data_IF_474116468984
#
_entry.id   IF_474116468984
#
_cell.length_a   1.000
_cell.length_b   1.000
_cell.length_c   1.000
_cell.angle_alpha   90.00
_cell.angle_beta   90.00
_cell.angle_gamma   90.00
#
_symmetry.space_group_name_H-M   'P 1'
#
loop_
_entity.id
_entity.type
_entity.pdbx_description
1 polymer ?
#
# COMPACT_ATOMS: atom_id res chain seq x y z
N UNK A 1 -28.23 18.81 -12.49
CA UNK A 1 -26.61 19.77 -11.65
C UNK A 1 -27.01 18.68 -10.46
N UNK A 2 -26.55 17.80 -10.01
CA UNK A 2 -25.95 17.08 -9.04
C UNK A 2 -25.01 16.97 -8.22
N UNK A 3 -25.37 17.98 -6.92
CA UNK A 3 -24.57 18.47 -6.00
C UNK A 3 -23.03 17.04 -5.30
N UNK A 4 -21.52 16.95 -6.15
CA UNK A 4 -21.22 16.55 -5.11
C UNK A 4 -21.00 16.40 -3.68
N UNK A 5 -21.31 15.61 -2.80
CA UNK A 5 -21.27 15.61 -1.70
C UNK A 5 -19.81 15.04 -1.08
N UNK A 6 -18.97 16.36 -0.02
CA UNK A 6 -17.63 15.67 0.79
C UNK A 6 -18.20 15.07 1.93
N UNK A 7 -18.16 13.98 1.89
CA UNK A 7 -18.01 13.26 2.99
C UNK A 7 -16.76 13.34 3.91
N UNK A 8 -16.97 13.89 5.02
CA UNK A 8 -15.71 14.11 6.19
C UNK A 8 -15.60 13.08 7.58
N UNK A 9 -14.95 12.41 7.33
CA UNK A 9 -14.33 11.04 8.17
C UNK A 9 -13.28 11.85 9.63
N UNK A 10 -13.63 11.93 10.63
CA UNK A 10 -12.79 12.20 11.61
C UNK A 10 -12.00 10.53 12.40
N UNK A 11 -10.66 11.05 12.67
CA UNK A 11 -10.83 9.75 13.57
C UNK A 11 -9.89 9.98 14.97
N UNK A 12 -9.65 9.77 16.03
CA UNK A 12 -9.12 9.78 17.20
C UNK A 12 -8.00 8.87 17.50
N UNK A 13 -6.86 9.58 17.23
CA UNK A 13 -5.22 8.84 17.95
C UNK A 13 -5.30 9.76 19.08
N UNK A 14 -5.35 8.75 20.16
CA UNK A 14 -4.65 10.05 21.63
C UNK A 14 -3.86 11.27 20.90
N UNK A 15 -3.83 12.28 21.29
CA UNK A 15 -3.65 13.28 21.17
C UNK A 15 -3.51 14.34 20.02
N UNK A 16 -3.57 14.23 18.64
CA UNK A 16 -3.71 14.90 17.71
C UNK A 16 -4.82 14.29 16.43
N UNK A 17 -5.56 15.40 16.51
CA UNK A 17 -6.78 15.32 15.40
C UNK A 17 -6.63 15.44 13.82
N UNK A 18 -6.24 14.63 13.08
CA UNK A 18 -5.79 14.93 11.56
C UNK A 18 -6.70 14.41 10.91
N UNK A 19 -7.58 15.37 9.76
CA UNK A 19 -8.44 15.14 8.83
C UNK A 19 -7.84 14.65 7.45
N UNK A 20 -7.83 13.48 7.12
CA UNK A 20 -7.60 13.19 5.89
C UNK A 20 -8.81 13.48 4.87
N UNK A 21 -8.78 14.01 4.22
CA UNK A 21 -9.90 14.35 3.00
C UNK A 21 -9.87 12.97 2.06
N UNK A 22 -10.86 11.99 2.17
CA UNK A 22 -11.18 10.90 0.81
C UNK A 22 -11.87 11.49 0.00
N UNK A 23 -11.17 11.62 -1.26
CA UNK A 23 -13.12 12.07 -2.28
C UNK A 23 -13.88 10.90 -2.05
N UNK A 24 -15.04 11.38 -2.28
CA UNK A 24 -15.90 10.40 -2.01
C UNK A 24 -16.05 9.75 -3.93
N UNK A 25 -15.66 8.65 -4.25
CA UNK A 25 -16.02 7.71 -4.91
C UNK A 25 -15.70 8.20 -6.29
N UNK A 26 -14.18 7.42 -6.25
CA UNK A 26 -13.30 6.67 -7.31
C UNK A 26 -12.28 7.26 -7.54
N UNK A 27 -10.99 6.55 -7.31
CA UNK A 27 -9.68 6.75 -7.37
C UNK A 27 -9.02 7.59 -6.38
N UNK A 28 -8.64 7.43 -5.29
CA UNK A 28 -7.07 7.75 -4.86
C UNK A 28 -5.71 7.46 -5.99
N UNK A 29 -5.13 8.72 -6.37
CA UNK A 29 -4.15 8.37 -7.11
C UNK A 29 -2.80 7.31 -6.30
N UNK A 30 -3.21 6.36 -7.15
CA UNK A 30 -2.36 5.02 -7.03
C UNK A 30 -1.66 4.58 -8.07
N UNK A 31 -0.46 4.05 -7.75
CA UNK A 31 0.62 3.21 -9.27
C UNK A 31 0.21 1.91 -8.09
N UNK A 32 -0.60 0.74 -9.86
CA UNK A 32 -0.86 -0.69 -9.44
C UNK A 32 0.02 -1.33 -10.62
N UNK A 33 0.65 -2.10 -10.36
CA UNK A 33 1.75 -2.65 -11.22
C UNK A 33 0.94 -3.88 -11.85
N UNK A 34 0.59 -4.07 -12.50
CA UNK A 34 0.05 -5.38 -13.53
C UNK A 34 1.39 -6.59 -13.34
N UNK A 35 0.75 -7.50 -12.70
CA UNK A 35 1.80 -9.03 -12.03
C UNK A 35 0.84 -10.14 -12.37
N UNK A 36 2.23 -11.33 -12.52
CA UNK A 36 1.82 -12.50 -13.09
C UNK A 36 2.14 -13.03 -11.40
N UNK A 37 1.43 -14.08 -10.99
CA UNK A 37 1.65 -14.53 -9.96
C UNK A 37 1.64 -16.57 -10.35
N UNK A 38 2.94 -16.96 -10.19
CA UNK A 38 3.14 -18.56 -10.61
C UNK A 38 3.06 -19.10 -9.42
N UNK A 39 1.74 -20.14 -9.20
CA UNK A 39 1.62 -20.72 -8.31
C UNK A 39 2.47 -21.53 -7.96
N UNK A 40 3.68 -22.12 -6.74
CA UNK A 40 4.23 -22.59 -6.62
C UNK A 40 3.81 -24.38 -6.49
N UNK A 41 2.90 -24.67 -6.41
CA UNK A 41 2.44 -25.58 -6.49
C UNK A 41 2.21 -26.76 -7.57
N UNK A 42 1.50 -25.22 -8.84
CA UNK A 42 1.21 -26.03 -9.69
C UNK A 42 1.92 -25.51 -11.04
N UNK A 43 2.65 -24.57 -10.91
CA UNK A 43 3.19 -23.57 -12.14
C UNK A 43 2.06 -23.01 -12.99
N UNK A 44 0.77 -22.75 -12.28
CA UNK A 44 0.18 -22.03 -12.80
C UNK A 44 -0.17 -20.32 -12.88
N UNK A 45 -0.17 -19.63 -14.23
CA UNK A 45 0.22 -18.43 -14.13
C UNK A 45 -1.16 -17.66 -13.79
N UNK A 46 -0.99 -16.58 -12.52
CA UNK A 46 -2.47 -15.88 -12.38
C UNK A 46 -2.28 -14.74 -12.59
N UNK A 47 -2.80 -13.46 -13.11
CA UNK A 47 -3.01 -12.45 -12.95
C UNK A 47 -3.05 -11.54 -12.05
N UNK A 48 -2.58 -10.55 -11.35
CA UNK A 48 -2.65 -9.33 -10.46
C UNK A 48 -2.51 -8.33 -9.88
N UNK A 49 -3.24 -7.32 -9.73
CA UNK A 49 -2.78 -6.13 -9.68
C UNK A 49 -2.27 -6.34 -8.46
N UNK A 50 -1.15 -5.58 -8.19
CA UNK A 50 -0.53 -5.10 -6.98
C UNK A 50 -0.19 -3.62 -6.89
N UNK A 51 -0.91 -2.94 -6.03
CA UNK A 51 -0.82 -1.59 -5.17
C UNK A 51 0.48 -1.51 -4.53
N UNK A 52 1.47 -0.50 -5.14
CA UNK A 52 1.78 0.22 -4.12
C UNK A 52 1.95 1.10 -3.19
N UNK A 53 2.41 0.56 -2.12
CA UNK A 53 2.12 1.62 -1.01
C UNK A 53 2.85 1.46 0.03
N UNK A 54 3.68 2.61 0.28
CA UNK A 54 4.55 2.81 1.48
C UNK A 54 4.22 3.14 2.72
N UNK A 55 2.50 2.80 2.95
CA UNK A 55 2.22 3.06 4.31
C UNK A 55 1.59 1.42 4.85
N UNK A 56 2.16 0.73 3.99
CA UNK A 56 1.81 -0.78 4.45
C UNK A 56 3.36 -1.35 5.14
N UNK A 57 3.13 -1.96 5.63
CA UNK A 57 4.28 -2.99 5.85
C UNK A 57 4.44 -4.43 5.05
N UNK A 58 5.27 -5.07 4.79
CA UNK A 58 5.28 -6.57 4.08
C UNK A 58 4.53 -6.42 2.59
N UNK A 59 4.65 -7.59 2.35
CA UNK A 59 4.07 -7.72 1.17
C UNK A 59 2.78 -8.53 1.77
N UNK A 60 2.03 -7.71 1.02
CA UNK A 60 0.28 -8.66 1.08
C UNK A 60 -0.36 -9.21 -0.07
N UNK A 61 -1.39 -10.70 0.33
CA UNK A 61 -2.28 -11.01 -0.54
C UNK A 61 -3.61 -10.90 -0.28
N UNK A 62 -4.59 -10.63 -0.96
CA UNK A 62 -6.15 -11.08 -0.68
C UNK A 62 -6.32 -11.91 -0.45
N UNK A 63 -6.52 -12.75 0.94
CA UNK A 63 -6.97 -13.77 1.70
C UNK A 63 -8.37 -14.34 0.18
N UNK A 64 -9.33 -13.44 -0.07
CA UNK A 64 -10.17 -14.07 -0.61
C UNK A 64 -9.91 -14.04 -2.36
N UNK A 65 -9.10 -13.30 -2.84
CA UNK A 65 -8.16 -13.65 -4.23
C UNK A 65 -7.39 -14.82 -3.88
N UNK A 66 -6.33 -15.50 -2.93
CA UNK A 66 -5.94 -16.32 -2.50
C UNK A 66 -6.63 -17.58 -2.40
N UNK A 67 -7.96 -17.84 -1.87
CA UNK A 67 -8.84 -18.86 -1.97
C UNK A 67 -9.13 -19.54 -3.15
N UNK A 68 -9.64 -17.92 -3.96
CA UNK A 68 -10.26 -17.90 -5.69
C UNK A 68 -8.93 -18.91 -6.37
N UNK A 69 -7.73 -18.67 -6.16
CA UNK A 69 -6.85 -19.06 -6.45
C UNK A 69 -6.51 -20.53 -6.67
N UNK A 70 -6.70 -20.62 -5.34
CA UNK A 70 -6.40 -22.15 -4.42
C UNK A 70 -5.14 -22.05 -4.63
N UNK A 71 -4.66 -20.78 -3.90
CA UNK A 71 -2.98 -20.64 -3.66
C UNK A 71 -2.61 -21.50 -2.20
N UNK A 72 -1.90 -22.09 -2.66
CA UNK A 72 -1.20 -23.24 -0.79
C UNK A 72 -0.95 -21.98 -0.10
N UNK A 73 -1.63 -21.78 1.03
CA UNK A 73 -1.34 -21.38 2.53
C UNK A 73 -0.96 -21.92 3.22
N UNK A 74 0.20 -21.34 4.38
CA UNK A 74 0.51 -21.89 5.06
C UNK A 74 1.04 -21.44 6.82
N UNK A 75 0.91 -22.31 7.83
CA UNK A 75 0.31 -21.35 8.90
C UNK A 75 1.80 -20.80 9.22
N UNK A 76 1.74 -19.46 9.94
CA UNK A 76 2.36 -18.83 10.29
C UNK A 76 2.57 -18.87 12.13
N UNK A 77 4.13 -19.28 12.42
CA UNK A 77 3.98 -19.26 13.91
C UNK A 77 3.35 -18.38 15.08
N UNK A 78 4.30 -17.31 14.57
CA UNK A 78 3.48 -15.86 15.53
C UNK A 78 2.44 -15.26 15.13
N UNK A 79 1.38 -14.69 15.46
CA UNK A 79 0.72 -14.38 14.56
C UNK A 79 0.52 -12.84 15.34
N UNK A 80 0.38 -11.92 14.43
CA UNK A 80 0.13 -10.56 14.56
C UNK A 80 -1.07 -9.57 14.01
N UNK A 81 -1.39 -8.89 14.82
CA UNK A 81 -2.61 -8.21 14.61
C UNK A 81 -2.44 -6.70 12.94
N UNK A 82 -3.44 -6.91 12.24
CA UNK A 82 -3.57 -5.82 11.10
C UNK A 82 -4.05 -4.84 11.32
N UNK A 83 -3.61 -3.56 11.32
CA UNK A 83 -4.69 -2.88 11.34
C UNK A 83 -5.08 -1.99 9.81
N UNK A 84 -5.91 -1.69 9.73
CA UNK A 84 -6.41 -0.76 8.58
C UNK A 84 -5.73 0.60 8.94
N UNK A 85 -5.56 1.36 8.31
CA UNK A 85 -4.85 3.02 7.90
C UNK A 85 -5.75 3.79 9.15
N UNK A 86 -7.37 3.53 9.09
CA UNK A 86 -8.06 4.50 9.88
C UNK A 86 -8.01 3.91 11.67
N UNK A 87 -7.13 3.15 11.74
CA UNK A 87 -6.92 2.64 13.28
C UNK A 87 -7.70 1.21 13.20
N UNK A 88 -8.96 1.15 12.59
CA UNK A 88 -9.29 -0.15 12.98
C UNK A 88 -9.24 -1.39 12.96
N UNK A 89 -9.90 -2.67 13.15
CA UNK A 89 -9.42 -3.94 13.05
C UNK A 89 -9.42 -4.38 11.63
N UNK A 90 -8.69 -5.35 11.13
CA UNK A 90 -8.94 -5.94 10.42
C UNK A 90 -10.03 -6.92 9.92
N UNK A 91 -10.81 -6.99 8.99
CA UNK A 91 -12.39 -7.76 8.68
C UNK A 91 -11.51 -9.05 9.09
N UNK A 92 -10.41 -9.67 8.93
CA UNK A 92 -9.63 -11.15 8.87
C UNK A 92 -9.32 -10.88 10.56
N UNK A 93 -8.88 -10.26 11.18
CA UNK A 93 -8.35 -10.08 12.32
C UNK A 93 -6.83 -9.99 12.45
N UNK A 94 -6.37 -11.32 12.84
CA UNK A 94 -4.40 -11.33 13.00
C UNK A 94 -4.73 -12.38 11.92
N UNK A 95 -3.05 -12.00 11.34
CA UNK A 95 -2.71 -12.93 10.17
C UNK A 95 -2.15 -13.92 10.73
N UNK A 96 -2.57 -15.06 10.07
CA UNK A 96 -2.37 -16.30 10.47
C UNK A 96 -1.57 -17.19 9.14
N UNK A 97 -1.99 -16.62 8.42
CA UNK A 97 -1.29 -17.58 6.96
C UNK A 97 -0.32 -16.55 6.15
N UNK A 98 0.29 -17.01 5.25
CA UNK A 98 1.53 -16.54 4.64
C UNK A 98 1.55 -18.04 3.40
N UNK A 99 1.20 -17.12 1.86
CA UNK A 99 2.01 -18.08 1.06
C UNK A 99 3.18 -17.36 0.26
N UNK A 100 3.90 -18.44 -0.40
CA UNK A 100 4.98 -18.37 -0.90
C UNK A 100 4.63 -18.65 -2.62
N UNK A 101 4.85 -17.66 -3.44
CA UNK A 101 4.60 -17.38 -4.88
C UNK A 101 5.94 -17.08 -5.74
N UNK A 102 6.23 -17.17 -6.82
CA UNK A 102 7.12 -16.67 -7.57
C UNK A 102 6.12 -15.53 -8.13
N UNK A 103 6.89 -13.67 -7.81
CA UNK A 103 6.21 -12.93 -8.57
C UNK A 103 6.92 -12.37 -9.76
N UNK A 104 5.93 -11.87 -10.70
CA UNK A 104 6.24 -11.34 -12.19
C UNK A 104 5.86 -10.36 -12.52
N UNK A 105 6.79 -9.26 -12.83
CA UNK A 105 5.91 -7.87 -13.22
C UNK A 105 6.91 -7.38 -14.82
N UNK A 106 6.32 -7.30 -15.36
CA UNK A 106 6.72 -7.15 -17.04
C UNK A 106 6.85 -6.11 -17.41
N UNK A 107 7.89 -5.48 -18.26
CA UNK A 107 7.89 -3.66 -18.90
C UNK A 107 6.79 -3.81 -19.81
N UNK A 108 6.39 -2.63 -20.11
CA UNK A 108 5.35 -2.14 -20.56
C UNK A 108 5.05 -2.85 -22.31
N UNK A 109 6.64 -3.15 -23.09
CA UNK A 109 6.42 -3.62 -24.53
C UNK A 109 6.72 -5.18 -24.26
N UNK A 110 6.34 -5.54 -22.71
CA UNK A 110 6.78 -7.26 -22.30
C UNK A 110 8.13 -7.92 -23.18
N UNK A 111 9.38 -6.99 -23.17
CA UNK A 111 10.08 -7.43 -23.18
C UNK A 111 11.41 -7.99 -22.44
N UNK A 112 11.07 -7.45 -21.39
CA UNK A 112 11.81 -7.37 -19.80
C UNK A 112 11.04 -7.66 -18.54
N UNK A 113 11.44 -8.39 -17.95
CA UNK A 113 10.72 -8.28 -16.81
C UNK A 113 11.43 -8.71 -15.46
N UNK A 114 10.82 -8.51 -14.10
CA UNK A 114 11.20 -8.83 -13.21
C UNK A 114 10.57 -9.94 -12.43
N UNK A 115 11.42 -10.54 -11.87
CA UNK A 115 10.70 -12.07 -11.55
C UNK A 115 11.62 -12.53 -9.58
N UNK A 116 11.04 -12.79 -8.92
CA UNK A 116 11.24 -12.76 -7.49
C UNK A 116 10.43 -14.31 -6.90
N UNK A 117 11.02 -14.27 -5.64
CA UNK A 117 9.83 -15.34 -4.96
C UNK A 117 9.72 -14.34 -3.97
N UNK A 118 8.51 -14.47 -3.66
CA UNK A 118 7.93 -13.68 -2.58
C UNK A 118 7.16 -14.15 -1.27
N UNK A 119 7.42 -13.76 -0.14
CA UNK A 119 6.61 -14.60 0.90
C UNK A 119 5.24 -13.38 0.99
N UNK A 120 4.38 -14.16 0.56
CA UNK A 120 3.29 -13.26 0.96
C UNK A 120 2.33 -13.03 2.35
N UNK A 121 2.14 -12.41 3.03
CA UNK A 121 1.36 -12.11 4.24
C UNK A 121 -0.77 -12.02 3.68
N UNK A 122 -1.15 -12.99 3.96
CA UNK A 122 -2.63 -13.51 3.88
C UNK A 122 -3.42 -12.77 4.66
N UNK A 123 -4.09 -11.19 4.37
CA UNK A 123 -5.35 -10.74 4.91
C UNK A 123 -6.27 -10.07 4.05
N UNK A 124 -7.33 -9.70 4.38
CA UNK A 124 -8.38 -8.35 3.64
C UNK A 124 -7.36 -7.40 3.34
N UNK A 125 -7.73 -6.97 2.06
CA UNK A 125 -7.30 -5.72 1.96
C UNK A 125 -7.87 -5.36 0.67
N UNK A 126 -9.54 -5.26 0.98
CA UNK A 126 -10.57 -4.84 0.44
C UNK A 126 -10.49 -5.59 -0.98
N UNK A 127 -10.72 -4.29 -2.13
CA UNK A 127 -10.57 -4.53 -3.53
C UNK A 127 -9.07 -5.10 -4.33
N UNK A 128 -8.38 -4.66 -3.30
CA UNK A 128 -6.88 -5.23 -3.90
C UNK A 128 -6.32 -6.40 -3.81
N UNK A 129 -5.87 -6.96 -5.20
CA UNK A 129 -5.51 -8.27 -5.06
C UNK A 129 -4.33 -8.70 -4.15
N UNK A 130 -3.00 -7.71 -4.41
CA UNK A 130 -1.66 -7.50 -3.50
C UNK A 130 -1.34 -6.07 -3.28
N UNK A 131 -0.77 -6.26 -1.92
CA UNK A 131 0.13 -4.79 -1.72
C UNK A 131 0.92 -4.85 -1.97
N UNK A 132 2.44 -4.12 -2.40
CA UNK A 132 3.77 -4.14 -1.96
C UNK A 132 4.04 -2.89 -1.36
N UNK A 133 4.11 -3.31 -0.30
CA UNK A 133 4.73 -2.62 0.82
C UNK A 133 6.12 -2.12 0.82
N UNK A 134 6.29 -1.86 2.29
CA UNK A 134 7.73 -0.80 2.79
C UNK A 134 8.96 -2.00 2.23
N UNK A 135 8.60 -3.50 2.99
CA UNK A 135 10.01 -4.09 2.71
C UNK A 135 10.29 -4.28 1.30
N UNK A 136 9.21 -4.46 0.48
CA UNK A 136 9.30 -4.59 -1.29
C UNK A 136 10.38 -3.79 -1.62
N UNK A 137 9.63 -2.13 -1.20
CA UNK A 137 10.05 -0.85 -1.26
C UNK A 137 11.74 -0.44 -0.66
N UNK A 138 11.64 -0.92 0.06
CA UNK A 138 13.19 -1.05 0.74
C UNK A 138 14.07 -1.90 -0.08
N UNK A 139 13.81 -3.02 0.16
CA UNK A 139 14.48 -4.05 -0.70
C UNK A 139 14.74 -3.67 -2.39
N UNK A 140 13.70 -3.45 -2.77
CA UNK A 140 14.01 -3.25 -4.63
C UNK A 140 14.26 -1.42 -4.98
N UNK A 141 13.89 -0.62 -4.03
CA UNK A 141 13.99 0.50 -4.16
C UNK A 141 13.86 1.38 -5.63
N UNK A 142 12.85 1.15 -6.26
CA UNK A 142 12.28 1.19 -7.57
C UNK A 142 12.48 2.74 -8.14
N UNK A 143 12.90 3.37 -9.41
CA UNK A 143 12.21 4.54 -9.17
C UNK A 143 10.96 4.89 -10.12
N UNK A 144 10.46 6.02 -8.91
CA UNK A 144 8.91 5.76 -9.41
C UNK A 144 8.74 7.30 -10.22
N UNK A 145 8.02 7.59 -11.18
CA UNK A 145 7.50 8.74 -11.20
C UNK A 145 5.93 8.55 -11.27
N UNK A 146 5.57 9.69 -10.13
CA UNK A 146 4.25 9.29 -9.88
C UNK A 146 3.59 10.10 -11.17
N UNK A 147 4.04 11.43 -11.82
CA UNK A 147 3.40 12.16 -12.32
C UNK A 147 2.97 11.53 -13.86
N UNK A 148 3.94 10.49 -14.13
CA UNK A 148 3.47 9.47 -15.80
C UNK A 148 3.21 8.19 -15.00
N UNK A 149 2.88 7.85 -13.44
CA UNK A 149 2.60 6.73 -13.10
C UNK A 149 4.27 5.72 -13.56
N UNK A 150 5.08 6.06 -13.76
CA UNK A 150 6.27 4.74 -14.36
C UNK A 150 6.98 4.17 -12.92
N UNK A 151 7.30 3.12 -13.09
CA UNK A 151 8.35 2.58 -12.19
C UNK A 151 9.32 1.95 -13.20
N UNK A 152 10.39 2.38 -12.59
CA UNK A 152 11.43 1.45 -13.23
C UNK A 152 12.11 0.34 -11.57
N UNK A 153 12.72 -0.59 -12.25
CA UNK A 153 13.39 -1.59 -11.35
C UNK A 153 15.17 -1.50 -11.62
N UNK A 154 15.70 -0.79 -11.20
CA UNK A 154 17.11 -0.55 -11.72
C UNK A 154 17.98 -0.86 -10.74
N UNK A 155 17.36 -1.12 -9.18
CA UNK A 155 18.86 -1.53 -7.89
C UNK A 155 17.77 -2.88 -7.59
N UNK A 156 17.53 -4.05 -8.10
CA UNK A 156 16.94 -5.46 -7.26
C UNK A 156 18.28 -5.86 -7.54
N UNK A 157 17.80 -6.88 -5.84
CA UNK A 157 19.08 -7.79 -5.70
C UNK A 157 19.26 -8.66 -6.45
N UNK A 158 20.28 -9.32 -5.97
CA UNK A 158 20.74 -10.26 -6.95
C UNK A 158 20.14 -12.16 -6.89
N UNK A 159 18.94 -11.72 -5.75
CA UNK A 159 17.69 -13.02 -5.52
C UNK A 159 16.89 -12.85 -6.47
N UNK A 160 17.15 -11.82 -7.06
CA UNK A 160 15.62 -11.26 -8.57
C UNK A 160 16.52 -11.79 -9.56
N UNK A 161 15.15 -12.14 -10.32
CA UNK A 161 15.78 -12.71 -11.54
C UNK A 161 15.24 -11.76 -12.92
N UNK A 162 15.94 -10.67 -13.69
CA UNK A 162 15.55 -9.85 -14.15
C UNK A 162 15.86 -10.34 -15.58
N UNK A 163 15.09 -10.35 -16.76
CA UNK A 163 15.39 -10.40 -17.75
C UNK A 163 15.27 -8.48 -19.31
N UNK A 164 16.41 -8.64 -19.77
CA UNK A 164 17.28 -7.38 -19.74
C UNK A 164 17.32 -6.36 -18.76
N UNK A 165 18.08 -6.26 -17.90
CA UNK A 165 18.01 -5.50 -16.62
C UNK A 165 18.90 -3.93 -17.61
N UNK A 166 18.48 -2.84 -17.44
CA UNK A 166 17.28 -2.83 -16.20
C UNK A 166 15.73 -2.75 -16.65
N UNK A 167 15.01 -3.23 -15.83
CA UNK A 167 13.38 -3.33 -16.41
C UNK A 167 12.77 -2.39 -16.32
N UNK A 168 12.86 -1.55 -17.33
CA UNK A 168 11.95 -0.20 -17.41
C UNK A 168 10.67 0.02 -17.67
N UNK A 169 10.17 1.14 -17.05
CA UNK A 169 8.49 1.16 -18.05
C UNK A 169 7.53 -0.20 -17.14
N UNK A 170 7.86 -0.61 -16.41
CA UNK A 170 7.05 -1.77 -15.41
C UNK A 170 5.37 -1.63 -16.29
N UNK A 171 4.83 -2.36 -16.28
CA UNK A 171 3.58 -2.28 -16.40
C UNK A 171 2.57 -2.12 -15.58
N UNK A 172 2.11 -0.75 -15.89
CA UNK A 172 1.02 -0.36 -14.87
C UNK A 172 -0.48 -0.36 -15.30
N UNK A 173 -1.06 -0.37 -14.57
CA UNK A 173 -2.70 -0.36 -14.57
C UNK A 173 -2.70 1.35 -15.03
N UNK A 174 -2.74 1.74 -15.89
CA UNK A 174 -3.03 2.99 -16.14
C UNK A 174 -4.61 3.66 -15.27
N UNK A 175 -4.39 4.67 -14.21
CA UNK A 175 -5.17 5.39 -13.96
C UNK A 175 -6.24 6.01 -14.90
N UNK A 176 -7.91 5.71 -14.32
CA UNK A 176 -8.37 6.69 -15.32
C UNK A 176 -8.14 7.93 -15.10
N UNK A 177 -7.66 8.73 -16.25
CA UNK A 177 -6.97 9.83 -16.48
C UNK A 177 -8.11 10.72 -16.25
N UNK A 178 -7.89 11.42 -15.00
CA UNK A 178 -8.67 12.60 -14.43
C UNK A 178 -7.47 13.46 -14.44
N UNK A 179 -7.48 14.50 -15.00
CA UNK A 179 -7.04 16.07 -15.69
C UNK A 179 -6.16 16.07 -13.97
N UNK A 180 -5.40 16.29 -13.52
CA UNK A 180 -4.27 16.91 -12.53
C UNK A 180 -5.19 18.10 -12.02
N UNK A 181 -4.95 19.05 -13.24
CA UNK A 181 -5.31 20.62 -13.45
C UNK A 181 -6.61 20.75 -12.62
N UNK A 182 -7.40 19.87 -12.80
CA UNK A 182 -9.09 20.35 -11.86
C UNK A 182 -9.10 19.78 -11.02
N UNK A 183 -8.38 18.90 -10.26
CA UNK A 183 -8.32 18.41 -8.61
C UNK A 183 -7.55 18.86 -7.42
N UNK A 184 -6.39 19.43 -8.34
CA UNK A 184 -5.76 20.38 -6.93
C UNK A 184 -5.85 21.60 -6.58
N UNK A 185 -7.61 22.05 -7.28
CA UNK A 185 -7.61 23.25 -6.75
C UNK A 185 -9.09 23.14 -5.76
N UNK A 186 -9.51 21.65 -5.70
CA UNK A 186 -10.46 21.22 -4.78
C UNK A 186 -10.32 20.56 -3.23
N UNK A 187 -8.80 20.66 -3.29
CA UNK A 187 -8.56 20.19 -2.04
C UNK A 187 -8.45 21.63 -0.93
N UNK A 188 -9.36 22.04 -0.44
CA UNK A 188 -9.42 23.10 0.59
C UNK A 188 -8.75 22.64 1.48
N UNK A 189 -7.56 22.45 2.35
CA UNK A 189 -7.39 21.88 3.67
C UNK A 189 -7.86 22.99 4.56
N UNK A 190 -9.13 22.71 5.16
CA UNK A 190 -9.25 23.62 6.45
C UNK A 190 -8.69 23.14 7.82
N UNK A 191 -8.09 23.41 8.08
CA UNK A 191 -7.14 23.45 9.56
C UNK A 191 -8.92 24.14 10.29
N UNK A 192 -9.14 22.38 11.29
CA UNK A 192 -9.70 23.37 12.30
C UNK A 192 -9.25 23.68 13.40
N UNK A 193 -9.77 25.01 13.66
CA UNK A 193 -8.93 25.75 14.82
C UNK A 193 -8.94 24.87 16.05
N UNK A 194 -8.56 24.06 16.83
CA UNK A 194 -8.44 23.26 18.40
C UNK A 194 -9.98 23.54 19.04
N UNK A 195 -10.62 22.86 19.13
CA UNK A 195 -12.17 22.66 19.76
C UNK A 195 -11.59 22.61 21.02
N UNK A 196 -11.05 23.72 21.71
CA UNK A 196 -10.81 23.80 23.46
C UNK A 196 -9.93 24.91 23.73
N UNK A 197 -10.17 25.66 25.07
CA UNK A 197 -8.62 26.20 25.38
C UNK A 197 -8.03 25.21 25.96
N UNK A 198 -6.45 25.73 25.51
CA UNK A 198 -5.90 25.21 25.84
C UNK A 198 -5.18 25.98 27.63
N UNK A 199 -5.38 25.15 28.23
CA UNK A 199 -5.02 25.46 29.68
C UNK A 199 -3.82 24.80 29.98
N UNK A 200 -2.44 26.00 30.30
CA UNK A 200 -1.61 25.61 30.31
C UNK A 200 -1.22 24.48 31.42
N UNK A 201 -0.53 23.43 31.02
CA UNK A 201 -0.30 22.53 31.98
C UNK A 201 0.91 23.25 32.95
N UNK A 202 0.84 23.35 33.93
CA UNK A 202 1.96 23.71 35.27
C UNK A 202 3.13 23.07 34.87
N UNK A 203 4.21 24.28 34.59
CA UNK A 203 5.88 23.14 34.61
C UNK A 203 5.91 22.33 35.82
N UNK A 204 6.16 21.25 36.33
CA UNK A 204 6.66 20.81 37.56
C UNK A 204 7.81 21.48 38.41
N UNK A 205 8.33 22.90 39.26
CA UNK A 205 8.84 23.42 39.66
C UNK A 205 10.03 22.07 40.38
N UNK A 206 10.88 22.68 39.53
CA UNK A 206 12.63 21.67 39.52
C UNK A 206 12.84 22.13 40.69
N UNK A 207 12.85 22.12 41.87
CA UNK A 207 13.30 21.89 43.71
C UNK A 207 14.70 21.94 43.19
N UNK A 208 15.17 23.26 43.57
CA UNK A 208 16.92 23.75 43.63
C UNK A 208 17.30 22.85 44.52
N UNK A 209 18.35 22.28 44.26
CA UNK A 209 19.26 21.61 45.30
C UNK A 209 20.27 22.27 45.55
N UNK A 210 19.92 22.88 47.04
CA UNK A 210 20.92 23.88 48.12
C UNK A 210 21.71 22.78 48.33
N UNK A 211 23.21 22.26 48.00
CA UNK A 211 24.42 23.12 48.69
C UNK A 211 25.15 22.62 47.89
#
# INVERSE_FOLDING_TARGET
MSSVGVEQYTGQLKNNQYSVLYPSSEQIPSIKLKTELIAKATGKKIDANALIDSSAEGIIINGQFAQKHQLTLLPIKNLFPVRNVDGSENTMGWVREYTIQNLRIYSRDGEAYHKEKAEFYVTDIGDHDIILGTDWLEEHNPNIDWSDSQVDMTRCPETCITAKPPVLHLKTRKPIVVDPRTHHKDYQVRWLEPVGQFKPVAQPKIAGRRR
#
